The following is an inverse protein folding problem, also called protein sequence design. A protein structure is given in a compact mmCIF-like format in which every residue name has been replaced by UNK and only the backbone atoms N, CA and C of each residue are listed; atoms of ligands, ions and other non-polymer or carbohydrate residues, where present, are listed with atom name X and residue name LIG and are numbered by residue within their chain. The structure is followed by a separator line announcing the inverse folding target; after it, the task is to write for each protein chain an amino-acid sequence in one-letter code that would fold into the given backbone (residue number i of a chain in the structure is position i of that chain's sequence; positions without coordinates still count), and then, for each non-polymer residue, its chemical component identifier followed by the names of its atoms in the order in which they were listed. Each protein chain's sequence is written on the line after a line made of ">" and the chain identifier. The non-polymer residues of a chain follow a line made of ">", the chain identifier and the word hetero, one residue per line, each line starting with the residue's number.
data_IF_076685616327
#
_entry.id   IF_076685616327
#
_cell.length_a   1.000
_cell.length_b   1.000
_cell.length_c   1.000
_cell.angle_alpha   90.00
_cell.angle_beta   90.00
_cell.angle_gamma   90.00
#
_symmetry.space_group_name_H-M   'P 1'
#
loop_
_entity.id
_entity.type
_entity.pdbx_description
1 polymer ?
#
# COMPACT_ATOMS: atom_id res chain seq x y z
N UNK A 1 -13.46 12.50 11.60
CA UNK A 1 -11.89 12.38 11.84
C UNK A 1 -10.84 13.32 11.03
N UNK A 2 -10.43 13.77 12.16
CA UNK A 2 -9.32 14.13 11.39
C UNK A 2 -8.14 13.48 10.83
N UNK A 3 -7.84 13.34 9.39
CA UNK A 3 -6.47 12.47 9.34
C UNK A 3 -5.81 12.76 9.45
N UNK A 4 -4.86 12.37 10.30
CA UNK A 4 -3.38 12.88 10.68
C UNK A 4 -2.44 12.63 9.48
N UNK A 5 -2.57 13.99 8.44
CA UNK A 5 -2.01 13.59 7.29
C UNK A 5 -0.40 13.60 7.25
N UNK A 6 0.02 12.38 6.78
CA UNK A 6 1.38 12.18 7.01
C UNK A 6 2.03 13.24 6.00
N UNK A 7 3.21 13.18 6.88
CA UNK A 7 4.09 14.14 6.47
C UNK A 7 5.25 13.61 5.65
N UNK A 8 5.85 14.63 4.76
CA UNK A 8 7.24 13.76 3.56
C UNK A 8 7.89 13.68 4.62
N UNK A 9 8.57 13.86 5.65
CA UNK A 9 9.21 13.31 7.12
C UNK A 9 8.29 11.42 7.39
N UNK A 10 7.44 11.45 7.59
CA UNK A 10 6.74 10.26 7.77
C UNK A 10 6.92 9.33 6.87
N UNK A 11 6.81 9.93 5.46
CA UNK A 11 6.61 9.21 4.65
C UNK A 11 8.19 8.42 3.92
N UNK A 12 9.21 9.02 4.00
CA UNK A 12 10.32 8.50 3.74
C UNK A 12 10.62 7.37 4.69
N UNK A 13 10.63 6.93 5.75
CA UNK A 13 10.98 5.81 6.62
C UNK A 13 9.64 4.57 6.12
N UNK A 14 8.68 5.25 6.02
CA UNK A 14 7.27 4.15 5.56
C UNK A 14 7.91 3.55 3.80
N UNK A 15 8.22 4.31 3.13
CA UNK A 15 8.79 4.04 1.82
C UNK A 15 9.81 2.63 1.96
N UNK A 16 10.59 2.95 2.70
CA UNK A 16 11.70 1.80 2.89
C UNK A 16 11.11 0.46 3.68
N UNK A 17 10.45 0.45 3.92
CA UNK A 17 9.71 -1.02 4.54
C UNK A 17 8.59 -1.65 3.45
N UNK A 18 7.99 -0.70 2.73
CA UNK A 18 7.00 -1.40 1.78
C UNK A 18 7.52 -2.28 1.21
N UNK A 19 8.49 -2.64 0.47
CA UNK A 19 9.21 -3.61 -0.67
C UNK A 19 8.70 -5.33 0.31
N UNK A 20 9.32 -4.89 1.55
CA UNK A 20 8.77 -5.65 2.83
C UNK A 20 7.86 -6.11 3.38
N UNK A 21 6.66 -5.31 3.13
CA UNK A 21 5.49 -5.30 3.43
C UNK A 21 5.22 -6.11 2.43
N UNK A 22 5.36 -5.85 1.50
CA UNK A 22 4.87 -6.91 -0.28
C UNK A 22 4.85 -8.26 -0.17
N UNK A 23 6.23 -8.36 0.19
CA UNK A 23 7.17 -9.52 0.45
C UNK A 23 5.99 -10.43 1.36
N UNK A 24 5.82 -10.10 2.43
CA UNK A 24 5.03 -10.71 3.81
C UNK A 24 3.83 -11.20 3.39
N UNK A 25 2.81 -10.00 2.65
CA UNK A 25 1.62 -10.18 1.91
C UNK A 25 1.82 -11.86 0.61
N UNK A 26 2.92 -11.54 -0.09
CA UNK A 26 3.00 -12.58 -0.74
C UNK A 26 2.97 -13.83 -0.50
N UNK A 27 3.77 -14.04 0.73
CA UNK A 27 3.95 -15.46 1.36
C UNK A 27 3.06 -15.84 2.17
N UNK A 28 1.95 -14.62 3.16
CA UNK A 28 1.02 -15.22 3.75
C UNK A 28 -0.35 -15.45 2.69
N UNK A 29 -0.21 -14.95 1.49
CA UNK A 29 -1.27 -15.50 0.42
C UNK A 29 -1.02 -17.22 0.32
N UNK A 30 0.17 -17.62 0.18
CA UNK A 30 0.86 -19.21 0.20
C UNK A 30 0.66 -19.36 -1.46
N UNK A 31 1.11 -18.27 -2.36
CA UNK A 31 0.66 -18.58 -4.06
C UNK A 31 1.74 -17.25 -4.47
N UNK A 32 2.94 -17.07 -5.21
CA UNK A 32 3.64 -16.18 -5.47
C UNK A 32 2.77 -15.70 -6.62
N UNK A 33 2.40 -14.28 -7.12
CA UNK A 33 1.64 -13.52 -7.81
C UNK A 33 2.62 -13.76 -9.19
N UNK A 34 1.73 -14.45 -10.31
CA UNK A 34 2.34 -14.63 -12.02
C UNK A 34 3.07 -13.54 -12.10
N UNK A 35 4.25 -13.73 -12.77
CA UNK A 35 5.26 -12.62 -13.34
C UNK A 35 4.09 -11.57 -14.30
N UNK A 36 3.27 -11.95 -14.81
CA UNK A 36 2.53 -11.08 -15.66
C UNK A 36 0.79 -10.18 -14.95
N UNK A 37 1.01 -10.53 -13.68
CA UNK A 37 0.39 -9.45 -12.85
C UNK A 37 0.85 -8.19 -12.99
N UNK A 38 -0.63 -7.84 -13.95
CA UNK A 38 -0.51 -6.40 -13.81
C UNK A 38 -1.62 -5.41 -12.87
N UNK A 39 -1.52 -5.99 -12.17
CA UNK A 39 -2.32 -5.58 -11.23
C UNK A 39 -1.55 -4.28 -10.18
N UNK A 40 -2.76 -3.44 -9.91
CA UNK A 40 -2.14 -2.51 -8.64
C UNK A 40 -2.60 -2.82 -7.20
N UNK A 41 -1.69 -3.08 -6.33
CA UNK A 41 -2.47 -3.64 -5.23
C UNK A 41 -2.53 -2.50 -4.24
N UNK A 42 -2.96 -2.44 -2.80
CA UNK A 42 -3.41 -0.95 -2.10
C UNK A 42 -1.88 -1.42 -1.18
N UNK A 43 -1.55 0.09 -0.51
CA UNK A 43 -1.13 -0.28 0.34
C UNK A 43 -1.63 1.16 1.68
N UNK A 44 -1.85 -0.08 2.47
CA UNK A 44 -2.51 0.58 3.88
C UNK A 44 -1.00 0.87 4.64
N UNK A 45 -1.89 2.14 5.92
CA UNK A 45 -0.63 2.30 6.44
C UNK A 45 -1.89 2.88 8.33
N UNK A 46 -1.49 2.48 9.15
CA UNK A 46 -1.90 2.91 10.13
C UNK A 46 -1.02 3.95 10.67
N UNK A 47 -2.28 5.22 11.17
CA UNK A 47 -1.61 6.25 11.19
C UNK A 47 -0.57 6.67 12.36
N UNK A 48 -1.64 5.62 13.45
CA UNK A 48 -0.71 5.49 14.91
C UNK A 48 0.27 5.41 14.87
N UNK A 49 1.14 3.70 14.00
CA UNK A 49 1.70 3.00 14.52
C UNK A 49 3.28 3.49 13.44
N UNK A 50 2.67 3.99 12.07
CA UNK A 50 3.23 3.67 11.00
C UNK A 50 3.59 2.90 10.60
N UNK A 51 2.95 1.51 10.96
CA UNK A 51 2.78 0.23 10.32
C UNK A 51 2.08 -0.11 8.55
N UNK A 52 3.14 -0.03 7.97
CA UNK A 52 2.47 -0.65 6.60
C UNK A 52 2.12 -2.32 5.93
N UNK A 53 1.52 -2.12 5.21
CA UNK A 53 0.74 -3.53 5.14
C UNK A 53 0.18 -3.68 3.45
N UNK A 54 0.30 -4.57 3.25
CA UNK A 54 -0.41 -5.04 1.45
C UNK A 54 -1.70 -6.10 1.78
N UNK A 55 -2.41 -5.23 0.65
CA UNK A 55 -3.72 -6.53 0.72
C UNK A 55 -4.08 -7.00 -0.67
N UNK A 56 -3.48 -7.92 -0.97
CA UNK A 56 -3.58 -8.03 -2.37
C UNK A 56 -5.10 -8.25 -2.72
N UNK A 57 -5.95 -8.35 -2.37
CA UNK A 57 -7.66 -8.81 -2.43
C UNK A 57 -7.74 -7.53 -3.31
N UNK A 58 -7.25 -6.18 -2.97
CA UNK A 58 -8.04 -5.06 -3.44
C UNK A 58 -7.22 -4.47 -4.93
N UNK A 59 -7.24 -5.39 -5.33
CA UNK A 59 -6.39 -4.88 -7.19
C UNK A 59 -7.63 -3.80 -7.57
N UNK A 60 -6.66 -2.97 -7.97
CA UNK A 60 -7.42 -1.68 -8.57
C UNK A 60 -9.05 -2.41 -9.87
N UNK A 61 -9.56 -2.21 -10.09
CA UNK A 61 -10.31 -2.46 -11.36
C UNK A 61 -11.55 -3.03 -10.64
N UNK A 62 -12.18 -3.36 -9.75
CA UNK A 62 -13.58 -3.71 -9.37
C UNK A 62 -14.25 -2.72 -8.55
N UNK A 63 -15.65 -2.66 -8.68
CA UNK A 63 -15.93 -1.00 -8.17
C UNK A 63 -17.05 -1.54 -6.59
N UNK A 64 -17.07 -2.62 -6.57
CA UNK A 64 -17.41 -3.64 -5.22
C UNK A 64 -16.02 -3.82 -4.03
N UNK A 65 -15.02 -3.85 -4.73
CA UNK A 65 -13.55 -3.87 -3.75
C UNK A 65 -13.40 -2.30 -3.49
N UNK A 66 -13.97 -1.84 -4.35
CA UNK A 66 -13.78 -0.30 -3.25
C UNK A 66 -14.51 -0.30 -1.90
N UNK A 67 -15.70 0.04 -1.86
CA UNK A 67 -16.55 -0.62 -1.07
C UNK A 67 -16.27 -1.13 0.16
N UNK A 68 -15.70 -2.78 -0.40
CA UNK A 68 -14.84 -3.24 0.78
C UNK A 68 -13.94 -2.75 1.58
N UNK A 69 -12.97 -2.12 0.79
CA UNK A 69 -11.72 -1.25 1.05
C UNK A 69 -12.16 -0.35 2.04
N UNK A 70 -12.74 0.60 1.96
CA UNK A 70 -13.70 1.42 2.93
C UNK A 70 -13.73 0.87 4.07
N UNK A 71 -14.88 0.50 3.99
CA UNK A 71 -15.22 -0.55 5.12
C UNK A 71 -13.67 -1.39 6.48
N UNK A 72 -12.79 -1.95 5.21
CA UNK A 72 -12.39 -2.54 5.79
C UNK A 72 -10.75 -1.26 6.67
N UNK A 73 -10.88 -0.48 5.98
CA UNK A 73 -9.92 1.15 6.25
C UNK A 73 -10.88 1.80 8.20
N UNK A 74 -12.00 1.93 7.58
CA UNK A 74 -12.77 2.24 8.73
C UNK A 74 -12.31 0.91 10.53
N UNK A 75 -12.81 -0.14 9.95
CA UNK A 75 -12.56 -1.43 11.35
C UNK A 75 -11.33 -1.22 11.64
N UNK A 76 -10.15 -1.54 10.91
CA UNK A 76 -8.76 -1.45 11.20
C UNK A 76 -7.78 0.08 11.57
N UNK A 77 -8.86 1.12 11.53
CA UNK A 77 -7.91 2.36 11.77
C UNK A 77 -6.92 2.50 10.49
N UNK A 78 -7.01 2.47 9.36
CA UNK A 78 -5.97 1.89 8.15
C UNK A 78 -6.39 3.31 7.29
N UNK A 79 -5.54 4.27 6.71
CA UNK A 79 -5.53 4.37 5.12
C UNK A 79 -4.68 4.37 4.58
N UNK A 80 -5.47 4.60 3.27
CA UNK A 80 -4.81 4.04 1.50
C UNK A 80 -3.84 5.02 1.50
N UNK A 81 -1.92 4.88 1.26
CA UNK A 81 -1.02 5.84 1.16
C UNK A 81 -0.84 5.65 -0.16
N UNK A 82 -1.09 4.05 -1.05
CA UNK A 82 -0.72 4.20 -2.46
C UNK A 82 -1.34 2.89 -3.13
N UNK A 83 -0.91 2.85 -4.45
CA UNK A 83 -1.40 1.60 -5.10
C UNK A 83 0.18 1.11 -5.84
N UNK A 84 0.48 -0.08 -5.88
CA UNK A 84 1.96 -0.38 -6.43
C UNK A 84 1.64 -1.39 -7.21
N UNK A 85 2.18 -2.09 -8.28
CA UNK A 85 2.51 -3.16 -8.78
C UNK A 85 3.24 -4.18 -8.23
N UNK A 86 3.51 -5.34 -9.19
CA UNK A 86 4.65 -5.74 -8.33
C UNK A 86 5.83 -5.44 -9.39
N UNK A 87 5.81 -4.74 -11.08
CA UNK A 87 6.97 -4.38 -11.31
C UNK A 87 7.56 -2.92 -10.55
N UNK A 88 6.79 -2.62 -10.18
CA UNK A 88 7.01 -1.08 -9.97
C UNK A 88 7.80 -1.34 -8.31
N UNK A 89 7.41 -2.60 -7.35
CA UNK A 89 7.91 -2.71 -6.13
C UNK A 89 9.41 -3.78 -6.35
N UNK A 90 9.59 -4.05 -7.82
CA UNK A 90 11.13 -4.64 -7.92
C UNK A 90 12.10 -3.54 -8.63
N UNK A 91 11.36 -2.46 -9.25
CA UNK A 91 12.54 -1.50 -10.16
C UNK A 91 12.78 -0.28 -9.12
N UNK A 92 11.41 0.16 -8.69
CA UNK A 92 11.86 1.66 -8.08
C UNK A 92 11.96 1.62 -6.55
N UNK A 93 13.42 2.38 -6.26
CA UNK A 93 14.18 2.41 -5.25
C UNK A 93 13.18 3.37 -4.20
N UNK A 94 13.87 2.59 -2.97
CA UNK A 94 13.03 3.65 -1.87
C UNK A 94 12.48 5.07 -1.61
N UNK A 95 13.09 5.82 -2.37
CA UNK A 95 12.89 7.05 -2.79
C UNK A 95 12.19 7.60 -3.73
N UNK A 96 11.75 6.94 -5.06
CA UNK A 96 11.11 6.49 -6.05
C UNK A 96 9.62 6.29 -5.34
N UNK A 97 9.82 5.30 -4.24
CA UNK A 97 8.42 5.14 -3.61
C UNK A 97 7.87 6.09 -2.39
N UNK A 98 8.62 6.71 -2.30
CA UNK A 98 8.62 7.76 -1.31
C UNK A 98 7.63 8.86 -1.88
N UNK A 99 8.18 9.52 -3.03
CA UNK A 99 7.45 10.34 -4.32
C UNK A 99 6.27 9.80 -4.48
N UNK A 100 6.01 8.69 -5.01
CA UNK A 100 4.90 8.17 -5.69
C UNK A 100 3.78 7.74 -4.37
N UNK A 101 4.30 7.83 -3.16
CA UNK A 101 3.70 8.06 -1.98
C UNK A 101 2.98 9.39 -1.27
N UNK A 102 4.08 10.22 -1.68
CA UNK A 102 3.43 11.73 -1.34
C UNK A 102 2.49 12.62 -2.77
N UNK A 103 3.19 11.69 -3.98
CA UNK A 103 1.56 12.12 -4.78
C UNK A 103 0.74 12.13 -4.88
N UNK A 104 0.50 10.77 -4.23
CA UNK A 104 -0.89 9.82 -3.64
C UNK A 104 -1.72 11.04 -2.71
N UNK A 105 -0.53 11.08 -2.01
CA UNK A 105 -1.27 12.09 -0.63
C UNK A 105 -1.76 13.57 -1.29
N UNK A 106 -0.90 14.11 -2.16
CA UNK A 106 -0.96 15.78 -1.83
C UNK A 106 -1.81 16.01 -3.83
#
# INVERSE_FOLDING_TARGET
>A
MRTEKFTVADIKPIAKTVRTAFDKALNEWGHPLDESDDSEYVLFCKPTTRAVHFDLTFAKGNSEVARRMHQYCELNRLEVIGYFSQFELREMDSVDIADKIIDHLY
#
